data_IF_511055557130
#
_entry.id   IF_511055557130
#
_cell.length_a   1.000
_cell.length_b   1.000
_cell.length_c   1.000
_cell.angle_alpha   90.00
_cell.angle_beta   90.00
_cell.angle_gamma   90.00
#
_symmetry.space_group_name_H-M   'P 1'
#
loop_
_entity.id
_entity.type
_entity.pdbx_description
1 polymer ?
#
# COMPACT_ATOMS: atom_id res chain seq x y z
N UNK A 1 -20.70 15.62 4.42
CA UNK A 1 -19.68 15.29 3.87
C UNK A 1 -19.27 14.34 2.83
N UNK A 2 -19.26 15.05 0.87
CA UNK A 2 -19.13 14.69 -0.09
C UNK A 2 -18.90 13.59 0.19
N UNK A 3 -18.79 11.96 -0.48
CA UNK A 3 -18.27 11.07 -1.16
C UNK A 3 -17.46 11.69 -2.64
N UNK A 4 -16.46 11.79 -2.51
CA UNK A 4 -15.24 11.21 -3.66
C UNK A 4 -15.88 10.21 -4.09
N UNK A 5 -16.31 9.95 -5.23
CA UNK A 5 -16.52 8.72 -6.00
C UNK A 5 -15.25 8.92 -7.12
N UNK A 6 -14.39 8.34 -6.78
CA UNK A 6 -12.88 8.11 -7.48
C UNK A 6 -13.47 7.37 -8.46
N UNK A 7 -12.98 8.18 -9.75
CA UNK A 7 -12.98 7.62 -10.93
C UNK A 7 -11.99 7.12 -11.48
N UNK A 8 -11.32 5.73 -10.44
CA UNK A 8 -10.25 4.71 -10.96
C UNK A 8 -11.26 3.37 -10.97
N UNK A 9 -10.66 2.66 -11.80
CA UNK A 9 -11.11 1.30 -12.36
C UNK A 9 -11.57 0.43 -10.85
N UNK A 10 -12.66 -0.22 -10.77
CA UNK A 10 -13.18 -0.88 -9.81
C UNK A 10 -12.60 -2.27 -9.52
N UNK A 11 -12.12 -2.54 -8.62
CA UNK A 11 -11.52 -3.73 -8.04
C UNK A 11 -12.77 -4.96 -8.80
N UNK A 12 -12.63 -6.08 -9.21
CA UNK A 12 -13.86 -6.97 -9.62
C UNK A 12 -13.82 -7.79 -8.18
N UNK A 13 -15.18 -8.38 -8.33
CA UNK A 13 -15.66 -8.95 -6.92
C UNK A 13 -14.74 -10.73 -7.09
N UNK A 14 -13.91 -10.89 -8.27
CA UNK A 14 -13.24 -12.45 -8.61
C UNK A 14 -11.88 -11.60 -7.50
N UNK A 15 -11.75 -10.91 -8.02
CA UNK A 15 -10.25 -10.41 -7.45
C UNK A 15 -10.44 -10.11 -6.02
N UNK A 16 -11.23 -9.30 -4.96
CA UNK A 16 -11.61 -9.09 -4.46
C UNK A 16 -11.82 -10.27 -3.30
N UNK A 17 -12.58 -11.52 -3.61
CA UNK A 17 -12.78 -12.73 -2.99
C UNK A 17 -11.24 -13.41 -3.15
N UNK A 18 -9.89 -13.62 -4.42
CA UNK A 18 -8.93 -14.10 -4.24
C UNK A 18 -8.16 -13.24 -3.35
N UNK A 19 -8.10 -11.85 -2.85
CA UNK A 19 -7.13 -11.24 -2.54
C UNK A 19 -7.39 -11.57 -0.86
N UNK A 20 -8.69 -11.76 -0.68
CA UNK A 20 -9.72 -12.25 0.94
C UNK A 20 -8.88 -13.57 0.95
N UNK A 21 -9.20 -14.35 0.19
CA UNK A 21 -8.78 -15.78 0.76
C UNK A 21 -6.91 -15.71 0.79
N UNK A 22 -6.31 -14.94 0.00
CA UNK A 22 -4.78 -15.32 0.04
C UNK A 22 -4.26 -14.56 1.64
N UNK A 23 -5.07 -13.34 1.98
CA UNK A 23 -4.89 -12.17 3.03
C UNK A 23 -5.21 -12.62 4.25
N UNK A 24 -6.21 -13.18 4.79
CA UNK A 24 -7.37 -13.50 5.30
C UNK A 24 -7.93 -11.94 5.59
N UNK A 25 -7.66 -11.22 5.05
CA UNK A 25 -8.53 -10.02 5.27
C UNK A 25 -10.51 -9.99 4.41
N UNK A 26 -10.88 -8.89 5.37
CA UNK A 26 -12.71 -8.82 4.67
C UNK A 26 -12.26 -8.18 3.78
N UNK A 27 -13.45 -8.36 2.76
CA UNK A 27 -13.79 -8.03 1.75
C UNK A 27 -13.30 -6.61 1.41
N UNK A 28 -14.56 -5.54 2.30
CA UNK A 28 -14.27 -4.40 2.63
C UNK A 28 -13.06 -3.68 2.86
N UNK A 29 -12.10 -4.49 3.97
CA UNK A 29 -10.71 -3.97 3.79
C UNK A 29 -10.22 -3.83 2.56
N UNK A 30 -10.19 -5.21 1.52
CA UNK A 30 -9.50 -5.29 0.43
C UNK A 30 -9.92 -3.88 -0.47
N UNK A 31 -11.44 -3.60 -0.35
CA UNK A 31 -11.44 -2.32 -1.15
C UNK A 31 -10.63 -0.78 -0.74
N UNK A 32 -10.82 -1.08 0.25
CA UNK A 32 -10.70 0.53 1.32
C UNK A 32 -8.85 0.35 0.85
N UNK A 33 -8.01 -0.84 0.86
CA UNK A 33 -6.38 -0.98 0.29
C UNK A 33 -6.42 -0.61 -0.61
N UNK A 34 -7.06 -1.20 -1.59
CA UNK A 34 -7.03 -0.72 -2.89
C UNK A 34 -7.45 0.64 -3.27
N UNK A 35 -8.54 1.39 -2.57
CA UNK A 35 -8.93 2.64 -3.11
C UNK A 35 -7.68 3.68 -2.51
N UNK A 36 -7.37 2.93 -1.63
CA UNK A 36 -5.85 4.29 -0.76
C UNK A 36 -4.64 4.08 -2.12
N UNK A 37 -4.83 2.84 -2.65
CA UNK A 37 -3.34 2.29 -3.69
C UNK A 37 -3.68 3.51 -4.80
N UNK A 38 -5.28 2.87 -5.25
CA UNK A 38 -5.07 3.73 -7.23
C UNK A 38 -5.31 4.79 -6.35
N UNK A 39 -5.55 5.83 -4.96
CA UNK A 39 -5.12 7.29 -4.92
C UNK A 39 -3.55 7.35 -5.71
N UNK A 40 -3.13 6.57 -5.23
CA UNK A 40 -1.18 6.92 -5.26
C UNK A 40 -0.89 6.65 -7.18
N UNK A 41 -1.33 5.24 -7.16
CA UNK A 41 -0.53 4.85 -8.40
C UNK A 41 -1.56 5.67 -9.73
N UNK A 42 -2.35 6.43 -9.46
CA UNK A 42 -3.43 6.97 -10.19
C UNK A 42 -4.03 5.72 -11.27
N UNK A 43 -4.31 6.81 -12.81
CA UNK A 43 -5.00 5.42 -13.55
C UNK A 43 -4.24 4.86 -14.69
N UNK A 44 -3.06 4.70 -14.17
CA UNK A 44 -2.33 3.42 -14.85
C UNK A 44 -2.09 2.07 -13.63
N UNK A 45 -2.72 1.89 -12.68
CA UNK A 45 -2.58 0.91 -11.72
C UNK A 45 -1.18 0.55 -11.30
N UNK A 46 -0.36 1.30 -11.25
CA UNK A 46 0.82 1.03 -11.22
C UNK A 46 1.60 2.53 -10.47
N UNK A 47 2.04 1.91 -9.20
CA UNK A 47 2.86 2.71 -8.19
C UNK A 47 3.98 3.09 -8.64
N UNK A 48 4.46 3.89 -8.73
CA UNK A 48 6.02 4.48 -8.66
C UNK A 48 7.00 4.32 -7.92
N UNK A 49 7.75 4.28 -6.98
CA UNK A 49 8.72 4.67 -5.99
C UNK A 49 8.55 6.01 -5.76
N UNK A 50 8.26 7.26 -6.52
CA UNK A 50 7.90 8.32 -5.98
C UNK A 50 6.90 8.55 -5.35
N UNK A 51 5.78 8.31 -5.48
CA UNK A 51 4.62 8.24 -5.17
C UNK A 51 4.40 7.40 -3.91
N UNK A 52 5.16 5.70 -3.87
CA UNK A 52 5.07 4.97 -2.79
C UNK A 52 5.97 5.88 -1.63
N UNK A 53 7.24 6.50 -2.01
CA UNK A 53 8.17 7.40 -0.67
C UNK A 53 7.04 8.40 -0.17
N UNK A 54 6.23 9.34 -0.77
CA UNK A 54 5.19 10.30 -0.47
C UNK A 54 4.21 9.63 0.65
N UNK A 55 3.38 8.44 0.29
CA UNK A 55 2.68 7.87 0.94
C UNK A 55 3.48 7.34 2.19
N UNK A 56 4.59 6.74 2.25
CA UNK A 56 5.52 6.15 3.11
C UNK A 56 5.22 7.10 3.89
N UNK A 57 6.46 8.22 3.79
CA UNK A 57 6.17 9.54 4.65
C UNK A 57 5.24 9.84 5.45
N UNK A 58 4.05 9.85 4.80
CA UNK A 58 2.74 10.59 5.28
C UNK A 58 2.16 9.65 6.46
N UNK A 59 2.38 8.20 6.47
CA UNK A 59 1.87 7.30 7.51
C UNK A 59 2.92 6.97 8.29
N UNK A 60 4.11 7.14 8.50
CA UNK A 60 5.22 7.44 9.48
C UNK A 60 5.88 8.69 9.98
N UNK A 61 5.09 9.90 10.57
CA UNK A 61 5.32 10.85 10.89
C UNK A 61 6.43 10.67 11.73
N UNK A 62 6.74 9.85 12.63
CA UNK A 62 8.64 9.70 13.48
C UNK A 62 9.46 9.18 12.91
N UNK A 63 9.36 8.90 11.46
CA UNK A 63 10.35 8.11 11.10
C UNK A 63 11.86 8.74 10.95
N UNK A 64 13.04 8.81 11.67
CA UNK A 64 13.70 9.14 11.66
C UNK A 64 14.79 9.70 9.96
N UNK A 65 14.14 11.05 10.04
CA UNK A 65 14.06 12.09 8.80
C UNK A 65 15.68 11.95 7.89
N UNK A 66 16.62 11.11 8.67
CA UNK A 66 18.08 11.16 8.28
C UNK A 66 17.93 10.21 7.46
N UNK A 67 17.23 8.73 7.39
CA UNK A 67 17.31 7.80 6.78
C UNK A 67 16.10 7.30 5.74
N UNK A 68 14.98 8.07 6.35
CA UNK A 68 13.61 7.83 5.71
C UNK A 68 13.26 7.53 4.16
N UNK A 69 14.28 8.04 3.31
CA UNK A 69 14.13 8.16 1.72
C UNK A 69 14.84 6.40 1.62
N UNK A 70 15.88 6.24 2.30
CA UNK A 70 16.69 4.94 2.19
C UNK A 70 15.20 4.00 3.02
N UNK A 71 14.87 3.94 3.72
CA UNK A 71 14.18 3.01 4.39
C UNK A 71 12.61 2.68 3.59
N UNK A 72 12.03 4.14 3.12
CA UNK A 72 11.00 3.59 1.50
C UNK A 72 11.36 3.02 0.54
N UNK A 73 12.62 3.24 0.03
CA UNK A 73 13.16 2.57 -0.94
C UNK A 73 13.79 1.64 -0.76
N UNK A 74 14.58 1.05 0.04
CA UNK A 74 14.36 -0.62 0.66
C UNK A 74 12.74 -1.39 0.72
N UNK A 75 11.77 -0.44 1.36
CA UNK A 75 10.95 -1.22 1.53
C UNK A 75 10.13 -1.53 0.14
N UNK A 76 10.18 -0.18 -1.18
CA UNK A 76 9.96 -0.34 -1.97
C UNK A 76 10.83 -1.47 -3.06
N UNK A 77 11.88 -1.59 -2.69
CA UNK A 77 12.26 -2.75 -3.74
C UNK A 77 12.29 -4.16 -2.94
N UNK A 78 11.87 -4.12 -1.79
CA UNK A 78 11.12 -5.30 -1.26
C UNK A 78 9.66 -5.74 -1.61
N UNK A 79 9.43 -4.73 -1.97
CA UNK A 79 7.29 -4.62 -2.32
C UNK A 79 7.44 -5.43 -4.24
N UNK A 80 8.39 -4.61 -4.69
CA UNK A 80 8.54 -4.65 -6.07
C UNK A 80 9.37 -5.56 -6.65
N UNK A 81 8.61 -7.21 -6.64
CA UNK A 81 8.67 -8.65 -6.53
C UNK A 81 9.66 -9.17 -8.02
N UNK A 82 8.82 -8.72 -9.32
CA UNK A 82 9.11 -8.52 -10.43
C UNK A 82 10.53 -7.43 -10.98
N UNK A 83 11.05 -6.92 -10.11
CA UNK A 83 11.91 -5.76 -10.13
C UNK A 83 11.26 -4.78 -11.30
N UNK A 84 10.43 -4.88 -11.65
CA UNK A 84 9.72 -3.66 -12.96
C UNK A 84 9.84 -1.91 -12.90
N UNK A 85 10.31 -1.76 -11.34
CA UNK A 85 10.34 -0.28 -11.06
C UNK A 85 9.01 0.02 -11.29
N UNK A 86 8.09 -1.07 -10.20
CA UNK A 86 6.54 -0.56 -10.49
C UNK A 86 5.61 -1.17 -9.37
N UNK A 87 5.26 -0.84 -8.17
CA UNK A 87 4.43 -1.82 -7.85
C UNK A 87 2.76 -1.67 -8.21
N UNK A 88 2.21 -2.95 -8.08
CA UNK A 88 0.79 -3.64 -8.71
C UNK A 88 0.20 -3.48 -7.29
N UNK A 89 -1.11 -3.93 -7.58
CA UNK A 89 -1.99 -3.87 -6.32
C UNK A 89 -1.47 -4.91 -5.38
N UNK A 90 -1.16 -6.70 -6.36
CA UNK A 90 -0.95 -7.54 -5.26
C UNK A 90 0.34 -7.54 -5.13
N UNK A 91 1.41 -7.18 -5.53
CA UNK A 91 2.27 -7.03 -4.84
C UNK A 91 2.72 -5.87 -3.54
N UNK A 92 1.76 -4.72 -3.74
CA UNK A 92 1.37 -3.82 -2.77
C UNK A 92 1.15 -4.57 -1.33
N UNK A 93 -0.52 -5.61 -1.71
CA UNK A 93 -1.06 -5.77 -0.87
C UNK A 93 -0.13 -6.52 -0.32
N UNK A 94 0.32 -8.05 -1.17
CA UNK A 94 0.72 -9.01 0.20
C UNK A 94 2.01 -8.09 0.99
N UNK A 95 2.69 -7.89 0.40
CA UNK A 95 3.77 -6.99 1.29
C UNK A 95 3.60 -6.00 2.39
N UNK A 96 2.05 -5.07 2.19
CA UNK A 96 1.25 -4.79 3.33
C UNK A 96 1.02 -5.24 4.69
N UNK A 97 0.31 -6.77 3.99
CA UNK A 97 -0.01 -7.87 5.18
C UNK A 97 1.09 -8.20 5.48
N UNK A 98 2.27 -8.54 5.10
CA UNK A 98 3.69 -9.15 5.80
C UNK A 98 3.99 -8.26 6.63
N UNK A 99 3.91 -6.95 6.46
CA UNK A 99 4.38 -5.67 6.97
C UNK A 99 3.86 -6.06 8.41
N UNK A 100 2.37 -5.92 8.65
CA UNK A 100 1.23 -6.30 9.58
C UNK A 100 1.50 -7.12 10.57
N UNK A 101 1.43 -8.14 10.39
CA UNK A 101 2.00 -9.23 10.48
C UNK A 101 3.24 -9.23 11.55
N UNK A 102 4.71 -8.74 10.95
CA UNK A 102 5.56 -8.49 11.31
C UNK A 102 5.67 -7.36 12.47
N UNK A 103 5.26 -6.41 12.29
CA UNK A 103 4.82 -5.46 13.01
C UNK A 103 4.11 -5.65 15.06
N UNK A 104 4.78 -6.50 15.71
CA UNK A 104 4.58 -6.24 16.72
C UNK A 104 5.54 -5.61 17.75
N UNK A 105 5.67 -4.16 17.12
CA UNK A 105 5.85 -2.97 17.29
C UNK A 105 6.40 -1.57 17.04
N UNK A 106 4.92 -1.11 16.76
CA UNK A 106 5.40 0.16 16.13
C UNK A 106 4.00 0.65 16.83
N UNK A 107 4.20 1.20 18.32
CA UNK A 107 3.69 1.78 19.10
C UNK A 107 4.34 3.35 19.79
N UNK A 108 3.96 4.03 19.71
CA UNK A 108 4.29 5.68 20.99
C UNK A 108 4.48 6.61 19.80
N UNK A 109 3.45 7.12 18.55
CA UNK A 109 3.64 8.40 17.89
C UNK A 109 2.65 8.85 17.60
N UNK A 110 1.49 8.65 18.79
CA UNK A 110 0.45 9.41 18.87
C UNK A 110 -0.37 9.84 20.26
N UNK A 111 0.78 9.40 21.25
CA UNK A 111 0.81 9.73 22.71
C UNK A 111 1.21 11.30 23.23
#
# INVERSE_FOLDING_TARGET
MGKRLSKNPSLSNKDIQLYSQRTMLQPFVIQQVYDAFMDRAGKSGKMKINAFKMAYLETNPCANIYNLDMDAERAFLMFDTDRNGVLTFDEFLIAFVQMQLGSNNLSNCWQ
#
